data_IF_396034561474
#
_entry.id   IF_396034561474
#
_cell.length_a   1.000
_cell.length_b   1.000
_cell.length_c   1.000
_cell.angle_alpha   90.00
_cell.angle_beta   90.00
_cell.angle_gamma   90.00
#
_symmetry.space_group_name_H-M   'P 1'
#
loop_
_entity.id
_entity.type
_entity.pdbx_description
1 polymer ?
#
# COMPACT_ATOMS: atom_id res chain seq x y z
N UNK A 1 4.36 -68.04 -54.59
CA UNK A 1 5.22 -66.60 -54.35
C UNK A 1 4.16 -65.60 -53.80
N UNK A 2 4.35 -64.92 -52.77
CA UNK A 2 3.82 -63.39 -51.80
C UNK A 2 4.51 -63.11 -50.93
N UNK A 3 4.66 -61.65 -51.32
CA UNK A 3 5.39 -61.08 -50.58
C UNK A 3 4.55 -60.73 -49.66
N UNK A 4 5.92 -59.37 -48.86
CA UNK A 4 5.56 -58.60 -47.48
C UNK A 4 5.21 -59.06 -46.53
N UNK A 5 5.29 -58.14 -45.36
CA UNK A 5 5.79 -57.24 -44.81
C UNK A 5 6.65 -57.00 -43.64
N UNK A 6 7.62 -56.49 -43.99
CA UNK A 6 8.26 -56.06 -42.77
C UNK A 6 7.63 -54.98 -41.70
N UNK A 7 7.29 -54.66 -40.80
CA UNK A 7 6.81 -53.89 -40.14
C UNK A 7 7.30 -52.99 -39.12
N UNK A 8 8.09 -52.09 -39.88
CA UNK A 8 9.05 -51.33 -38.64
C UNK A 8 8.69 -50.52 -37.68
N UNK A 9 8.76 -50.62 -36.75
CA UNK A 9 8.04 -49.54 -35.47
C UNK A 9 8.76 -48.53 -35.65
N UNK A 10 9.06 -47.55 -36.03
CA UNK A 10 8.74 -46.48 -35.25
C UNK A 10 8.88 -45.56 -34.16
N UNK A 11 8.92 -45.65 -33.05
CA UNK A 11 8.72 -44.98 -32.19
C UNK A 11 9.16 -43.63 -32.35
N UNK A 12 7.89 -42.68 -32.70
CA UNK A 12 8.05 -41.22 -32.73
C UNK A 12 8.14 -40.58 -31.29
N UNK A 13 9.63 -40.52 -30.24
CA UNK A 13 9.35 -39.75 -29.58
C UNK A 13 9.49 -38.53 -29.16
N UNK A 14 7.53 -37.92 -28.71
CA UNK A 14 7.83 -36.61 -29.27
C UNK A 14 8.16 -36.16 -27.51
N UNK A 15 9.01 -35.63 -27.19
CA UNK A 15 9.52 -35.06 -26.31
C UNK A 15 8.72 -33.21 -26.62
N UNK A 16 7.65 -33.33 -25.61
CA UNK A 16 7.21 -32.02 -25.17
C UNK A 16 7.68 -31.54 -24.50
N UNK A 17 8.98 -30.80 -24.57
CA UNK A 17 9.24 -29.34 -24.10
C UNK A 17 8.31 -28.81 -23.26
N UNK A 18 7.95 -28.80 -22.25
CA UNK A 18 7.17 -27.64 -21.37
C UNK A 18 7.48 -26.70 -20.81
N UNK A 19 8.18 -25.46 -21.41
CA UNK A 19 8.60 -24.23 -21.05
C UNK A 19 7.49 -23.70 -19.95
N UNK A 20 7.38 -24.01 -18.62
CA UNK A 20 6.81 -23.14 -17.87
C UNK A 20 7.43 -22.54 -17.94
N UNK A 21 7.04 -20.85 -18.17
CA UNK A 21 7.41 -19.96 -18.17
C UNK A 21 7.05 -19.32 -16.32
N UNK A 22 8.13 -19.85 -15.46
CA UNK A 22 7.70 -19.15 -14.28
C UNK A 22 7.90 -17.82 -14.73
N UNK A 23 6.45 -16.84 -14.69
CA UNK A 23 6.85 -15.43 -14.49
C UNK A 23 7.28 -15.68 -12.86
N UNK A 24 8.66 -15.22 -12.61
CA UNK A 24 9.04 -14.58 -11.56
C UNK A 24 8.56 -12.93 -11.68
N UNK A 25 8.17 -12.50 -11.11
CA UNK A 25 7.08 -11.52 -11.14
C UNK A 25 8.44 -10.88 -10.25
N UNK A 26 9.36 -9.69 -10.68
CA UNK A 26 10.24 -9.08 -9.89
C UNK A 26 9.63 -8.31 -9.53
N UNK A 27 10.45 -8.01 -7.93
CA UNK A 27 9.79 -7.35 -7.01
C UNK A 27 10.98 -6.78 -5.93
N UNK A 28 10.49 -5.28 -6.16
CA UNK A 28 11.24 -4.22 -5.05
C UNK A 28 10.29 -3.47 -4.30
N UNK A 29 10.92 -2.53 -3.32
CA UNK A 29 10.05 -1.26 -2.56
C UNK A 29 11.55 -0.63 -1.68
N UNK A 30 11.30 0.44 -1.41
CA UNK A 30 11.82 1.29 -0.91
C UNK A 30 11.16 0.73 0.81
N UNK A 31 12.25 0.48 1.79
CA UNK A 31 11.58 0.38 2.89
C UNK A 31 12.23 1.33 4.10
N UNK A 32 13.28 2.27 3.47
CA UNK A 32 13.19 3.40 4.54
C UNK A 32 13.58 5.01 3.61
N UNK A 33 12.51 6.07 3.80
CA UNK A 33 11.57 5.84 4.55
C UNK A 33 10.94 5.36 4.76
N UNK A 34 9.83 5.25 5.65
CA UNK A 34 8.48 4.16 5.78
C UNK A 34 7.47 4.22 4.36
N UNK A 35 7.61 3.55 3.63
CA UNK A 35 6.33 3.51 2.79
C UNK A 35 5.05 3.33 3.13
N UNK A 36 4.35 4.00 2.81
CA UNK A 36 2.54 4.03 2.20
C UNK A 36 2.25 2.72 2.70
N UNK A 37 1.43 2.48 3.72
CA UNK A 37 0.69 1.22 4.02
C UNK A 37 -0.05 0.74 2.92
N UNK A 38 -0.47 -0.25 2.23
CA UNK A 38 -1.81 -0.71 1.97
C UNK A 38 -3.02 -0.08 2.44
N UNK A 39 -3.50 0.39 2.86
CA UNK A 39 -4.87 1.10 3.67
C UNK A 39 -5.87 0.26 3.60
N UNK A 40 -6.79 0.18 4.16
CA UNK A 40 -8.62 0.47 3.86
C UNK A 40 -8.79 1.37 3.13
N UNK A 41 -8.36 2.33 2.89
CA UNK A 41 -8.99 2.98 1.93
C UNK A 41 -8.63 2.51 0.85
N UNK A 42 -7.60 2.18 0.25
CA UNK A 42 -6.82 1.68 -0.75
C UNK A 42 -7.96 0.42 -0.95
N UNK A 43 -7.87 -0.75 0.13
CA UNK A 43 -8.86 -2.22 0.20
C UNK A 43 -10.01 -1.76 -0.40
N UNK A 44 -10.52 -0.75 -0.20
CA UNK A 44 -11.99 -0.33 -0.58
C UNK A 44 -12.36 0.49 -2.11
N UNK A 45 -11.17 0.91 -2.84
CA UNK A 45 -10.95 2.01 -3.69
C UNK A 45 -10.55 0.84 -4.99
N UNK A 46 -9.69 -0.36 -4.73
CA UNK A 46 -9.13 -0.66 -5.96
C UNK A 46 -9.55 -1.47 -6.49
N UNK A 47 -11.15 -1.53 -6.16
CA UNK A 47 -11.29 -2.82 -7.06
C UNK A 47 -10.88 -4.04 -7.17
N UNK A 48 -10.74 -5.02 -8.60
CA UNK A 48 -10.50 -6.34 -8.39
C UNK A 48 -8.87 -6.60 -7.72
N UNK A 49 -8.15 -5.17 -7.24
CA UNK A 49 -7.16 -5.94 -6.29
C UNK A 49 -7.43 -5.91 -5.00
N UNK A 50 -8.68 -5.89 -4.38
CA UNK A 50 -9.14 -6.03 -2.86
C UNK A 50 -8.73 -7.04 -2.21
N UNK A 51 -8.30 -8.35 -3.43
CA UNK A 51 -8.48 -9.39 -2.60
C UNK A 51 -7.01 -9.81 -2.55
N UNK A 52 -6.15 -8.91 -3.30
CA UNK A 52 -4.48 -9.20 -3.13
C UNK A 52 -4.11 -8.73 -1.96
N UNK A 53 -2.69 -9.64 -1.63
CA UNK A 53 -2.07 -9.73 -0.17
C UNK A 53 -1.30 -8.43 -0.62
N UNK A 54 -0.99 -7.79 1.01
CA UNK A 54 -0.07 -6.41 0.75
C UNK A 54 1.10 -6.39 0.55
N UNK A 55 1.73 -7.72 0.21
CA UNK A 55 3.08 -7.56 -0.39
C UNK A 55 3.15 -7.71 -1.95
N UNK A 56 2.67 -8.79 -2.54
CA UNK A 56 1.86 -8.51 -3.60
C UNK A 56 1.75 -7.15 -4.36
N UNK A 57 0.81 -6.17 -3.43
CA UNK A 57 0.50 -4.57 -3.75
C UNK A 57 1.13 -3.58 -3.75
N UNK A 58 2.57 -4.04 -2.41
CA UNK A 58 3.31 -3.16 -2.27
C UNK A 58 4.71 -3.45 -3.17
N UNK A 59 4.86 -3.88 -3.86
CA UNK A 59 6.36 -4.16 -4.81
C UNK A 59 6.31 -5.37 -6.07
N UNK A 60 5.06 -5.53 -6.36
CA UNK A 60 4.86 -5.99 -7.71
C UNK A 60 4.48 -4.76 -8.79
N UNK A 61 5.56 -4.96 -10.10
CA UNK A 61 5.11 -3.96 -11.39
C UNK A 61 3.87 -3.63 -11.44
N UNK A 62 3.84 -2.48 -11.21
CA UNK A 62 2.08 -1.44 -11.67
C UNK A 62 1.72 -1.71 -12.68
N UNK A 63 2.26 -2.44 -13.75
CA UNK A 63 1.51 -2.51 -14.92
C UNK A 63 1.15 -4.30 -14.85
N UNK A 64 1.38 -4.97 -14.23
CA UNK A 64 0.75 -6.25 -13.77
C UNK A 64 -0.21 -5.95 -12.69
N UNK A 65 -0.67 -5.25 -11.63
CA UNK A 65 -1.68 -4.65 -10.87
C UNK A 65 -2.53 -3.69 -11.79
N UNK A 66 -1.82 -2.98 -12.57
CA UNK A 66 -3.49 -2.97 -13.38
C UNK A 66 -3.80 -3.20 -14.43
N UNK A 67 -3.07 -3.99 -15.14
CA UNK A 67 -4.04 -5.39 -15.96
C UNK A 67 -5.10 -6.41 -15.34
N UNK A 68 -5.20 -6.15 -14.01
CA UNK A 68 -5.95 -6.83 -13.31
C UNK A 68 -7.35 -6.38 -13.34
N UNK A 69 -7.86 -5.19 -13.90
CA UNK A 69 -8.93 -4.52 -14.01
C UNK A 69 -9.83 -5.34 -14.17
N UNK A 70 -11.27 -5.22 -13.33
CA UNK A 70 -12.34 -6.28 -14.49
C UNK A 70 -13.74 -4.96 -14.13
N UNK A 71 -14.42 -5.51 -14.93
CA UNK A 71 -15.18 -5.24 -15.31
C UNK A 71 -16.52 -5.65 -13.97
N UNK A 72 -17.23 -6.13 -13.55
CA UNK A 72 -17.79 -6.52 -12.29
C UNK A 72 -17.36 -6.14 -11.06
N UNK A 73 -15.63 -5.90 -10.93
CA UNK A 73 -15.33 -4.76 -9.79
C UNK A 73 -14.44 -4.07 -9.71
N UNK A 74 -15.15 -2.90 -10.41
CA UNK A 74 -14.32 -1.84 -11.04
C UNK A 74 -13.78 -1.08 -9.76
N UNK A 75 -12.82 -0.37 -9.99
CA UNK A 75 -11.82 0.27 -8.96
C UNK A 75 -12.63 1.75 -8.61
N UNK A 76 -12.98 2.38 -7.73
CA UNK A 76 -13.36 3.51 -7.70
C UNK A 76 -12.81 4.98 -8.18
N UNK A 77 -13.86 5.72 -9.28
CA UNK A 77 -13.41 6.41 -10.26
C UNK A 77 -12.19 7.42 -9.70
N UNK A 78 -11.90 7.65 -8.49
CA UNK A 78 -10.38 8.54 -7.75
C UNK A 78 -9.27 7.72 -7.91
N UNK A 79 -9.65 6.12 -7.96
CA UNK A 79 -8.71 5.19 -7.32
C UNK A 79 -7.87 5.17 -9.26
N UNK A 80 -6.43 4.96 -9.15
CA UNK A 80 -5.21 5.23 -10.06
C UNK A 80 -4.27 3.94 -9.82
N UNK A 81 -3.85 2.99 -9.89
CA UNK A 81 -2.72 2.37 -9.36
C UNK A 81 -1.10 2.70 -10.00
N UNK A 82 -1.57 3.25 -11.39
CA UNK A 82 -0.22 4.05 -11.85
C UNK A 82 -0.31 5.41 -11.82
N UNK A 83 -0.70 6.34 -10.40
CA UNK A 83 -1.12 7.86 -9.98
C UNK A 83 0.71 8.01 -9.49
N UNK A 84 1.65 7.25 -10.09
CA UNK A 84 3.11 7.69 -9.59
C UNK A 84 3.85 6.74 -7.99
N UNK A 85 2.08 6.96 -7.03
CA UNK A 85 2.58 6.24 -5.93
C UNK A 85 1.61 5.04 -6.03
N UNK A 86 1.44 4.01 -6.80
CA UNK A 86 1.07 2.59 -6.72
C UNK A 86 -0.55 2.86 -6.49
N UNK A 87 -1.02 4.50 -6.52
CA UNK A 87 -2.25 3.74 -6.03
C UNK A 87 -2.61 4.23 -4.56
N UNK A 88 -1.19 4.39 -4.13
CA UNK A 88 -1.62 4.87 -2.61
C UNK A 88 -1.52 6.42 -2.32
N UNK A 89 -2.62 7.01 -1.53
CA UNK A 89 -2.27 8.07 -1.14
C UNK A 89 -1.71 8.43 -0.08
N UNK A 90 -1.63 10.03 0.44
CA UNK A 90 -1.42 10.69 2.04
C UNK A 90 -3.14 10.39 2.79
N UNK A 91 -2.61 9.64 3.94
CA UNK A 91 -3.45 9.41 4.70
C UNK A 91 -3.05 9.66 6.28
N UNK A 92 -3.97 10.44 7.13
CA UNK A 92 -3.59 11.12 8.17
C UNK A 92 -2.91 10.35 9.65
N UNK A 93 -2.94 8.61 9.20
CA UNK A 93 -2.51 7.61 10.29
C UNK A 93 -0.82 7.18 9.29
N UNK A 94 -1.05 7.96 8.16
CA UNK A 94 1.01 7.16 7.63
C UNK A 94 1.70 7.97 8.84
N UNK A 95 2.77 6.80 8.44
CA UNK A 95 4.19 7.18 8.84
C UNK A 95 4.75 8.27 8.18
N UNK A 96 5.00 9.64 8.65
CA UNK A 96 5.50 10.98 8.46
C UNK A 96 6.89 10.75 8.69
N UNK A 97 7.93 10.88 8.02
CA UNK A 97 9.34 11.35 8.17
C UNK A 97 9.52 12.44 7.83
N UNK A 98 10.59 13.13 9.04
CA UNK A 98 10.87 14.40 9.49
C UNK A 98 12.21 14.28 8.72
N UNK A 99 12.24 15.38 7.45
CA UNK A 99 13.60 15.44 6.75
C UNK A 99 13.87 17.03 6.62
N UNK A 100 15.46 17.02 6.97
CA UNK A 100 16.04 18.56 7.06
C UNK A 100 16.69 19.14 5.29
N UNK A 101 16.00 20.10 5.15
CA UNK A 101 17.07 20.55 3.65
C UNK A 101 18.60 20.38 4.10
N UNK A 102 19.03 20.34 2.96
CA UNK A 102 20.88 20.25 2.73
C UNK A 102 21.56 19.17 4.05
N UNK A 103 20.76 18.63 4.97
CA UNK A 103 21.06 17.52 5.91
C UNK A 103 20.71 15.98 5.24
N UNK A 104 21.92 15.27 5.01
CA UNK A 104 21.93 14.28 4.69
C UNK A 104 21.38 13.12 5.39
N UNK A 105 20.15 12.39 4.29
CA UNK A 105 19.48 10.94 5.56
C UNK A 105 19.52 9.93 4.33
N UNK A 106 19.54 8.92 5.08
CA UNK A 106 19.42 7.40 4.57
C UNK A 106 18.03 7.05 4.06
N UNK A 107 18.06 6.12 2.93
CA UNK A 107 17.12 5.87 2.26
C UNK A 107 17.55 3.89 1.09
N UNK A 108 16.49 3.13 2.08
CA UNK A 108 17.20 1.53 2.24
C UNK A 108 16.07 1.22 1.20
N UNK A 109 16.22 -0.02 0.33
CA UNK A 109 15.37 -0.70 0.00
C UNK A 109 15.73 -2.36 0.02
N UNK A 110 14.48 -2.87 -0.91
CA UNK A 110 14.75 -4.21 -0.73
C UNK A 110 14.36 -4.58 -2.70
N UNK A 111 15.14 -5.52 -3.03
CA UNK A 111 15.44 -6.25 -4.50
C UNK A 111 15.46 -7.79 -4.48
N UNK A 112 13.95 -8.17 -4.40
CA UNK A 112 13.82 -9.67 -4.45
C UNK A 112 13.90 -10.66 -5.52
N UNK A 113 13.76 -9.79 -6.99
CA UNK A 113 13.65 -10.17 -8.40
C UNK A 113 14.33 -9.32 -9.04
N UNK A 114 15.78 -9.14 -9.61
CA UNK A 114 16.29 -7.90 -10.31
C UNK A 114 16.06 -7.75 -11.82
N UNK A 115 15.48 -6.65 -11.71
CA UNK A 115 15.38 -6.48 -13.50
C UNK A 115 16.07 -5.17 -13.77
N UNK A 116 17.24 -5.19 -14.40
CA UNK A 116 18.32 -4.02 -14.75
C UNK A 116 17.70 -2.77 -15.59
N UNK A 117 17.67 -1.85 -14.71
CA UNK A 117 17.43 -0.79 -14.88
C UNK A 117 17.62 0.26 -14.76
N UNK A 118 16.45 1.35 -14.42
CA UNK A 118 17.11 2.81 -13.59
C UNK A 118 16.43 2.93 -12.56
N UNK A 119 16.92 3.64 -11.51
CA UNK A 119 16.18 4.46 -10.36
C UNK A 119 16.51 5.71 -9.99
N UNK A 120 15.17 6.18 -10.08
CA UNK A 120 14.97 7.74 -9.27
C UNK A 120 14.47 8.22 -8.21
N UNK A 121 15.11 8.43 -7.56
CA UNK A 121 14.62 9.04 -6.80
C UNK A 121 14.15 10.77 -6.35
N UNK A 122 13.29 10.81 -6.00
CA UNK A 122 12.39 12.03 -6.30
C UNK A 122 11.55 12.83 -4.88
N UNK A 123 11.24 14.37 -5.11
CA UNK A 123 10.64 14.42 -3.97
C UNK A 123 8.97 14.83 -5.11
N UNK A 124 8.34 14.46 -4.40
CA UNK A 124 6.75 14.20 -5.37
C UNK A 124 5.54 15.34 -4.49
N UNK A 125 4.82 16.29 -5.46
CA UNK A 125 3.81 16.36 -4.56
C UNK A 125 2.64 15.67 -5.35
N UNK A 126 1.34 16.04 -4.74
CA UNK A 126 0.43 15.67 -5.48
C UNK A 126 -0.46 16.37 -6.35
N UNK A 127 -1.19 16.14 -7.35
CA UNK A 127 -1.64 17.38 -8.29
C UNK A 127 -3.19 16.80 -8.22
N UNK A 128 -4.23 17.10 -8.11
CA UNK A 128 -5.73 16.56 -8.30
C UNK A 128 -6.40 17.34 -9.83
N UNK A 129 -6.48 16.10 -10.57
CA UNK A 129 -7.60 15.55 -11.89
C UNK A 129 -8.75 16.65 -11.60
N UNK A 130 -9.66 17.04 -12.53
CA UNK A 130 -10.77 17.93 -12.09
C UNK A 130 -11.94 16.28 -12.18
N UNK A 131 -11.56 14.86 -12.16
CA UNK A 131 -12.21 13.91 -11.47
C UNK A 131 -11.40 13.20 -10.12
N UNK A 132 -10.84 14.45 -9.73
CA UNK A 132 -10.54 13.52 -8.07
C UNK A 132 -9.57 12.97 -8.01
N UNK A 133 -8.79 12.25 -9.20
CA UNK A 133 -7.60 11.22 -9.45
C UNK A 133 -6.50 12.31 -9.31
N UNK A 134 -5.90 11.38 -7.85
CA UNK A 134 -4.49 12.18 -7.41
C UNK A 134 -3.24 11.57 -8.13
N UNK A 135 -2.70 12.65 -8.65
CA UNK A 135 -1.03 11.75 -9.51
C UNK A 135 -0.32 12.32 -8.57
N UNK A 136 0.82 12.21 -8.81
CA UNK A 136 1.87 12.68 -8.06
C UNK A 136 3.68 12.81 -9.18
N UNK A 137 3.44 14.29 -8.82
CA UNK A 137 4.63 15.40 -9.79
C UNK A 137 5.65 15.38 -9.03
N UNK A 138 7.09 15.01 -9.92
CA UNK A 138 8.37 15.05 -9.37
C UNK A 138 8.75 16.40 -9.40
N UNK A 139 8.73 17.32 -7.78
CA UNK A 139 9.19 18.63 -8.25
C UNK A 139 11.06 18.44 -8.02
N UNK A 140 11.51 17.90 -7.65
CA UNK A 140 13.21 17.27 -7.13
C UNK A 140 13.71 16.17 -7.39
N UNK A 141 14.48 15.84 -8.59
CA UNK A 141 15.41 14.78 -8.39
C UNK A 141 16.24 14.50 -7.55
N UNK A 142 16.34 13.77 -6.93
CA UNK A 142 17.57 13.70 -5.60
C UNK A 142 18.91 12.88 -5.96
N UNK A 143 18.16 11.69 -6.46
CA UNK A 143 19.23 11.40 -7.16
C UNK A 143 18.99 9.89 -8.48
N UNK A 144 19.88 9.52 -9.75
CA UNK A 144 19.44 8.60 -10.16
C UNK A 144 20.97 7.63 -10.22
N UNK A 145 20.62 6.59 -9.91
CA UNK A 145 21.10 5.15 -10.17
C UNK A 145 20.70 4.09 -11.37
N UNK A 146 21.69 4.52 -12.18
CA UNK A 146 21.82 3.63 -13.31
C UNK A 146 23.14 3.01 -14.13
N UNK A 147 23.28 1.75 -14.05
CA UNK A 147 22.14 0.68 -13.98
C UNK A 147 21.92 0.52 -12.27
N UNK A 148 20.48 0.37 -12.19
CA UNK A 148 20.44 -0.32 -11.29
C UNK A 148 19.41 -1.31 -10.82
N UNK A 149 19.16 -2.39 -9.65
CA UNK A 149 18.95 -3.66 -9.86
C UNK A 149 19.35 -5.21 -10.66
N UNK A 150 21.18 -4.85 -10.53
CA UNK A 150 21.87 -5.93 -11.61
C UNK A 150 21.62 -7.06 -10.87
N UNK A 151 21.12 -6.93 -9.48
CA UNK A 151 21.85 -8.30 -8.86
C UNK A 151 20.29 -8.08 -7.49
N UNK A 152 19.68 -9.43 -6.81
CA UNK A 152 19.21 -9.17 -5.71
C UNK A 152 19.55 -8.53 -4.70
N UNK A 153 18.99 -8.01 -3.86
CA UNK A 153 19.37 -7.38 -2.64
C UNK A 153 18.85 -7.56 -1.50
N UNK A 154 18.53 -8.06 -0.34
CA UNK A 154 18.41 -8.18 0.49
C UNK A 154 17.63 -7.16 1.33
N UNK A 155 18.66 -6.26 1.60
CA UNK A 155 19.34 -4.46 1.79
C UNK A 155 20.11 -3.94 1.15
N UNK A 156 19.85 -2.81 1.05
CA UNK A 156 20.55 -2.17 -0.03
C UNK A 156 20.21 -0.61 0.44
N UNK A 157 21.03 0.41 0.20
CA UNK A 157 20.98 1.54 0.79
C UNK A 157 21.65 2.98 0.30
N UNK A 158 21.50 3.71 0.40
CA UNK A 158 22.29 5.42 -0.22
C UNK A 158 21.60 6.58 0.85
N UNK A 159 22.63 7.53 0.81
CA UNK A 159 22.20 8.87 1.35
C UNK A 159 21.66 9.36 0.37
N UNK A 160 20.37 10.60 0.60
CA UNK A 160 20.02 11.31 -0.05
C UNK A 160 20.35 13.19 0.39
N UNK A 161 20.21 13.59 0.08
CA UNK A 161 19.95 15.70 0.64
C UNK A 161 18.74 16.13 -0.22
N UNK A 162 17.97 16.83 0.30
CA UNK A 162 16.81 17.55 0.02
C UNK A 162 17.30 19.08 -0.53
N UNK A 163 17.30 19.68 -1.33
CA UNK A 163 17.86 20.58 -1.64
C UNK A 163 16.98 21.73 -1.49
N UNK A 164 18.01 23.07 -1.38
CA UNK A 164 17.18 24.71 -0.69
C UNK A 164 16.30 25.05 -1.34
N UNK A 165 15.76 24.48 -2.74
CA UNK A 165 14.78 24.49 -3.96
C UNK A 165 13.27 23.82 -3.44
N UNK A 166 13.51 22.97 -2.63
CA UNK A 166 11.95 22.41 -2.69
C UNK A 166 11.39 23.32 -1.42
N UNK A 167 10.09 23.92 -2.04
CA UNK A 167 9.40 24.54 -0.97
C UNK A 167 7.89 24.07 -1.02
N UNK A 168 7.21 23.92 -0.05
CA UNK A 168 5.75 23.69 0.21
C UNK A 168 5.64 22.21 0.18
N UNK A 169 6.55 21.64 1.65
CA UNK A 169 6.41 20.44 1.71
C UNK A 169 6.66 20.51 3.23
N UNK A 170 5.58 21.55 4.11
CA UNK A 170 6.13 21.50 5.31
C UNK A 170 5.60 20.97 6.19
N UNK A 171 4.27 20.69 5.14
CA UNK A 171 3.04 19.61 6.36
C UNK A 171 3.25 18.09 5.73
N UNK A 172 2.29 17.43 6.07
CA UNK A 172 1.92 16.02 6.10
C UNK A 172 1.43 16.60 4.97
N UNK A 173 1.50 15.38 4.08
CA UNK A 173 0.59 15.02 2.73
C UNK A 173 1.04 16.29 1.48
N UNK A 174 1.85 17.79 2.08
CA UNK A 174 2.28 18.38 1.07
C UNK A 174 3.25 17.48 -0.49
N UNK A 175 4.04 16.63 0.44
CA UNK A 175 4.90 15.72 -0.37
C UNK A 175 5.13 14.35 -0.35
N UNK A 176 5.51 13.54 -1.09
CA UNK A 176 5.90 12.29 -0.51
C UNK A 176 7.53 12.21 -1.48
N UNK A 177 8.53 11.61 -0.43
CA UNK A 177 10.14 10.90 -1.44
C UNK A 177 9.09 9.81 -2.29
N UNK A 178 9.82 9.40 -3.81
CA UNK A 178 8.87 8.42 -4.41
C UNK A 178 10.74 8.05 -4.84
N UNK A 179 10.87 6.33 -4.58
CA UNK A 179 11.31 5.51 -5.20
C UNK A 179 10.86 5.47 -6.58
N UNK A 180 11.15 5.37 -7.34
CA UNK A 180 10.90 5.16 -8.76
C UNK A 180 11.92 4.59 -9.79
N UNK A 181 11.56 2.85 -9.84
CA UNK A 181 12.63 1.85 -10.65
C UNK A 181 11.80 1.62 -11.82
N UNK A 182 12.69 1.60 -12.53
CA UNK A 182 12.06 0.92 -13.85
C UNK A 182 12.65 0.55 -14.59
N UNK A 183 12.74 -0.65 -15.35
CA UNK A 183 13.02 -1.54 -16.09
C UNK A 183 12.70 -1.51 -17.30
N UNK A 184 13.41 -1.20 -18.51
CA UNK A 184 13.11 -1.34 -20.14
C UNK A 184 12.76 -2.74 -20.42
N UNK A 185 14.16 -3.45 -19.92
CA UNK A 185 13.95 -4.93 -20.65
C UNK A 185 12.60 -5.94 -19.92
N UNK A 186 12.48 -5.41 -18.60
CA UNK A 186 10.90 -6.09 -18.44
C UNK A 186 9.71 -5.51 -18.53
N UNK A 187 9.45 -3.77 -19.43
CA UNK A 187 8.97 -2.95 -19.27
C UNK A 187 8.05 -3.09 -17.83
N UNK A 188 8.77 -2.34 -16.96
CA UNK A 188 8.17 -2.78 -15.70
C UNK A 188 8.46 -1.64 -14.61
N UNK A 189 7.61 -1.38 -14.17
CA UNK A 189 7.85 -0.22 -13.30
C UNK A 189 7.53 0.01 -11.43
N UNK A 190 8.15 0.02 -10.57
CA UNK A 190 8.17 -0.10 -8.93
C UNK A 190 8.39 0.70 -8.42
N UNK A 191 7.25 1.79 -8.50
CA UNK A 191 7.21 2.71 -7.60
C UNK A 191 6.59 2.48 -5.91
N UNK A 192 7.81 3.76 -4.84
CA UNK A 192 7.24 3.63 -3.56
C UNK A 192 7.32 4.75 -2.97
N UNK A 193 5.65 5.08 -2.42
CA UNK A 193 6.47 6.52 -1.72
C UNK A 193 6.32 6.35 -0.62
N UNK A 194 6.99 7.40 0.43
CA UNK A 194 6.83 7.32 2.09
C UNK A 194 6.58 8.78 1.97
N UNK A 195 5.94 8.86 3.01
CA UNK A 195 5.46 10.49 3.51
C UNK A 195 6.41 11.48 4.57
N UNK A 196 6.50 12.84 3.80
CA UNK A 196 7.71 12.86 4.34
C UNK A 196 6.94 14.72 5.06
N UNK A 197 7.96 15.34 5.62
CA UNK A 197 8.15 17.02 6.44
C UNK A 197 9.17 17.20 6.00
N UNK A 198 9.34 18.27 5.25
CA UNK A 198 10.78 18.72 4.65
C UNK A 198 11.02 20.30 5.76
N UNK A 199 11.94 19.93 6.87
CA UNK A 199 12.12 21.18 7.45
C UNK A 199 13.29 22.38 7.34
N UNK A 200 13.00 23.09 7.57
CA UNK A 200 14.44 23.90 7.41
C UNK A 200 15.64 24.43 9.05
N UNK A 201 16.63 24.31 8.90
CA UNK A 201 17.41 24.88 9.76
C UNK A 201 16.67 25.92 11.08
N UNK A 202 15.95 25.88 12.14
CA UNK A 202 15.57 27.12 12.93
C UNK A 202 13.82 26.96 12.97
N UNK A 203 13.44 26.11 12.26
CA UNK A 203 11.59 25.77 12.40
C UNK A 203 11.40 24.17 13.00
N UNK A 204 11.86 24.34 14.45
CA UNK A 204 11.06 23.47 15.10
C UNK A 204 10.03 23.49 15.68
N UNK A 205 8.97 22.95 14.65
CA UNK A 205 7.39 23.21 14.94
C UNK A 205 6.76 23.87 15.73
N UNK A 206 6.47 25.19 15.18
CA UNK A 206 5.39 25.87 15.43
C UNK A 206 4.09 24.85 15.16
N UNK A 207 4.29 23.95 16.21
CA UNK A 207 2.42 23.36 16.33
C UNK A 207 1.59 24.14 16.80
N UNK A 208 0.18 24.11 15.43
CA UNK A 208 -0.40 25.38 15.88
C UNK A 208 -1.46 24.20 16.45
N UNK A 209 -1.55 24.94 17.72
CA UNK A 209 -2.42 24.13 18.50
C UNK A 209 -4.36 24.73 18.21
N UNK A 210 -4.49 23.60 17.61
CA UNK A 210 -6.09 23.70 17.58
C UNK A 210 -6.59 23.61 19.26
N UNK A 211 -6.63 25.43 19.34
CA UNK A 211 -7.68 25.63 20.66
C UNK A 211 -9.04 25.23 20.53
N UNK A 212 -9.74 24.53 21.58
CA UNK A 212 -10.71 24.11 21.92
C UNK A 212 -11.90 25.44 22.03
N UNK A 213 -12.92 25.47 21.59
CA UNK A 213 -13.51 26.69 21.84
C UNK A 213 -13.87 25.84 23.01
N UNK A 214 -13.87 26.67 24.13
CA UNK A 214 -14.27 27.07 25.60
C UNK A 214 -15.69 27.66 25.34
N UNK A 215 -16.58 26.79 25.62
CA UNK A 215 -17.99 27.43 25.72
C UNK A 215 -18.19 28.83 26.68
N UNK A 216 -18.70 29.89 26.50
CA UNK A 216 -18.96 30.58 27.64
C UNK A 216 -20.33 30.40 28.14
N UNK A 217 -20.17 30.11 29.44
CA UNK A 217 -21.47 30.19 29.98
C UNK A 217 -22.24 31.06 30.32
N UNK A 218 -23.09 31.59 29.74
CA UNK A 218 -23.94 33.21 30.12
C UNK A 218 -24.54 32.67 31.43
N UNK A 219 -24.73 32.99 32.49
CA UNK A 219 -25.53 32.76 33.56
C UNK A 219 -26.87 33.56 33.59
N UNK A 220 -28.08 32.98 34.13
CA UNK A 220 -29.20 33.25 34.35
C UNK A 220 -29.60 32.45 35.87
N UNK A 221 -29.96 33.30 36.73
CA UNK A 221 -30.41 32.50 37.92
C UNK A 221 -31.74 32.96 38.28
N UNK A 222 -31.96 32.58 39.25
CA UNK A 222 -33.64 32.10 40.26
C UNK A 222 -34.44 31.09 39.82
N UNK A 223 -34.74 30.40 40.42
CA UNK A 223 -35.57 30.08 41.85
C UNK A 223 -35.27 29.04 42.67
N UNK A 224 -35.47 29.00 44.00
CA UNK A 224 -35.23 27.65 44.72
C UNK A 224 -36.57 26.75 44.75
N UNK A 225 -36.98 25.62 45.73
CA UNK A 225 -37.75 25.51 46.62
C UNK A 225 -37.41 23.90 47.17
N UNK A 226 -37.60 23.65 47.89
CA UNK A 226 -37.40 22.24 49.26
C UNK A 226 -37.93 21.01 48.30
N UNK A 227 -37.39 19.50 48.71
CA UNK A 227 -37.88 19.33 49.87
C UNK A 227 -37.22 17.08 49.77
N UNK A 228 -36.72 16.76 50.70
CA UNK A 228 -36.05 15.63 51.32
C UNK A 228 -36.62 14.71 50.69
N UNK A 229 -35.71 13.53 50.53
CA UNK A 229 -36.22 12.12 50.32
C UNK A 229 -35.14 11.31 50.18
N UNK A 230 -34.50 10.39 51.32
CA UNK A 230 -33.64 9.71 51.49
C UNK A 230 -34.39 8.50 50.76
N UNK A 231 -33.55 7.42 50.17
CA UNK A 231 -33.19 6.25 50.25
C UNK A 231 -32.76 5.22 49.18
N UNK A 232 -31.57 4.54 49.80
CA UNK A 232 -30.39 3.21 49.40
C UNK A 232 -31.75 2.30 48.98
N UNK A 233 -31.20 1.37 47.91
CA UNK A 233 -31.19 0.03 48.05
C UNK A 233 -30.04 -0.49 46.40
N UNK A 234 -29.46 -1.49 47.09
CA UNK A 234 -28.25 -2.59 46.97
C UNK A 234 -28.77 -3.40 45.90
N UNK A 235 -27.48 -3.73 45.24
CA UNK A 235 -27.54 -4.61 43.69
C UNK A 235 -27.96 -6.34 44.19
N UNK A 236 -28.58 -7.06 42.81
CA UNK A 236 -28.57 -8.63 43.29
C UNK A 236 -27.58 -9.38 41.88
N UNK A 237 -27.12 -10.82 43.02
CA UNK A 237 -25.63 -11.01 42.17
C UNK A 237 -25.91 -12.21 40.84
N UNK A 238 -25.50 -12.22 40.00
CA UNK A 238 -24.90 -13.41 39.40
C UNK A 238 -25.75 -14.93 39.75
N UNK A 239 -26.41 -15.36 38.43
CA UNK A 239 -26.54 -17.25 38.69
C UNK A 239 -25.94 -17.78 37.28
N UNK A 240 -25.15 -18.43 37.08
CA UNK A 240 -24.32 -19.54 36.32
C UNK A 240 -25.60 -20.77 36.02
N UNK A 241 -25.90 -21.12 35.25
CA UNK A 241 -26.04 -22.87 34.68
C UNK A 241 -25.83 -22.70 33.18
N UNK A 242 -25.14 -24.29 33.00
CA UNK A 242 -24.90 -25.10 31.61
C UNK A 242 -25.03 -26.11 31.70
N UNK A 243 -25.26 -26.66 30.66
CA UNK A 243 -25.47 -27.95 30.22
C UNK A 243 -27.03 -28.34 29.35
N UNK A 244 -27.15 -29.25 28.10
CA UNK A 244 -28.29 -30.06 27.65
C UNK A 244 -28.59 -29.88 26.45
N UNK A 245 -28.06 -31.01 25.78
CA UNK A 245 -28.02 -31.41 24.51
C UNK A 245 -28.99 -31.24 22.98
N UNK A 246 -28.96 -32.07 22.15
CA UNK A 246 -29.51 -32.22 20.92
C UNK A 246 -30.72 -33.54 20.82
N UNK A 247 -31.06 -33.85 19.71
CA UNK A 247 -31.19 -33.11 18.04
C UNK A 247 -32.23 -32.77 17.02
N UNK A 248 -32.32 -32.80 16.21
CA UNK A 248 -33.47 -33.48 15.28
C UNK A 248 -32.99 -32.52 13.92
N UNK A 249 -32.39 -33.82 12.75
CA UNK A 249 -32.45 -33.81 11.73
C UNK A 249 -32.63 -33.09 10.78
N UNK A 250 -32.26 -32.44 9.39
CA UNK A 250 -32.78 -33.13 8.21
C UNK A 250 -31.76 -32.06 7.19
N UNK A 251 -31.13 -33.34 5.97
CA UNK A 251 -29.99 -33.05 5.02
C UNK A 251 -30.59 -32.14 3.79
N UNK A 252 -29.31 -31.99 2.91
CA UNK A 252 -29.03 -31.85 1.73
C UNK A 252 -27.93 -30.80 1.57
N UNK A 253 -26.59 -31.44 1.41
CA UNK A 253 -25.75 -32.11 0.59
C UNK A 253 -25.60 -31.19 -0.89
N UNK A 254 -23.58 -30.74 -1.33
CA UNK A 254 -23.20 -30.10 -2.56
C UNK A 254 -23.02 -28.76 -2.51
N UNK A 255 -21.69 -28.31 -2.40
CA UNK A 255 -20.29 -29.11 -3.30
C UNK A 255 -19.24 -28.45 -2.25
N UNK A 256 -18.09 -29.15 -2.25
CA UNK A 256 -17.06 -28.48 -1.77
C UNK A 256 -16.18 -27.85 -2.91
N UNK A 257 -15.88 -26.37 -3.02
CA UNK A 257 -14.82 -25.83 -3.75
C UNK A 257 -13.51 -25.84 -3.22
N UNK A 258 -12.62 -26.92 -3.67
CA UNK A 258 -11.38 -27.44 -3.33
C UNK A 258 -10.46 -26.22 -3.92
N UNK A 259 -10.32 -24.98 -2.93
CA UNK A 259 -8.67 -24.04 -2.97
C UNK A 259 -7.48 -25.41 -3.49
N UNK A 260 -7.32 -24.22 -4.66
CA UNK A 260 -5.84 -24.82 -5.18
C UNK A 260 -4.77 -23.15 -4.99
N UNK A 261 -3.74 -23.76 -4.58
CA UNK A 261 -2.62 -22.72 -4.03
C UNK A 261 -1.71 -22.70 -5.16
#
# INVERSE_FOLDING_TARGET
>A
MKTAAFASLVAATTVLFLVTLTSVDAHGQMTRPTSRPISQKFRADCGALSGAGDQELQYAPVELLNSRAQSDRPAAPTFNVLNGCRGTVYEVNNTVTEVEIDTPFDVEWIIQAPHPGSMVLSIVKPAIDSSGVITYESVAVLLTIDPFATSSTEKASTVAVIPSSVTNCGSAGDCALQFYWHSDLASQTYPTCADIVVTRDGQSSLRTSFATPTGTRSSLQAAADSTAGVLRTEPPKTVNNASGDEPAKSSAVSEKCTRRQ
#
